data_IF_564876712640
#
_entry.id   IF_564876712640
#
_cell.length_a   1.000
_cell.length_b   1.000
_cell.length_c   1.000
_cell.angle_alpha   90.00
_cell.angle_beta   90.00
_cell.angle_gamma   90.00
#
_symmetry.space_group_name_H-M   'P 1'
#
loop_
_entity.id
_entity.type
_entity.pdbx_description
1 polymer ?
#
# COMPACT_ATOMS: atom_id res chain seq x y z
N UNK A 1 -28.82 2.82 -19.13
CA UNK A 1 -29.95 1.78 -17.91
C UNK A 1 -29.69 1.48 -16.88
N UNK A 2 -29.78 1.68 -16.20
CA UNK A 2 -29.59 1.75 -14.39
C UNK A 2 -30.25 0.84 -14.26
N UNK A 3 -29.72 -0.74 -14.22
CA UNK A 3 -30.78 -1.74 -13.77
C UNK A 3 -31.47 -1.66 -12.37
N UNK A 4 -31.91 -1.31 -11.95
CA UNK A 4 -32.50 -1.60 -10.64
C UNK A 4 -32.43 -3.23 -10.40
N UNK A 5 -31.19 -3.24 -9.38
CA UNK A 5 -31.31 -4.33 -8.17
C UNK A 5 -32.29 -5.08 -6.88
N UNK A 6 -32.95 -5.71 -6.94
CA UNK A 6 -33.57 -5.81 -5.91
C UNK A 6 -32.66 -5.86 -5.04
N UNK A 7 -33.24 -5.46 -3.31
CA UNK A 7 -32.29 -5.64 -2.11
C UNK A 7 -31.65 -6.62 -2.03
N UNK A 8 -31.84 -8.02 -2.21
CA UNK A 8 -31.30 -9.27 -2.31
C UNK A 8 -30.24 -9.73 -3.11
N UNK A 9 -30.33 -8.28 -4.41
CA UNK A 9 -29.12 -8.97 -5.21
C UNK A 9 -27.73 -8.04 -5.07
N UNK A 10 -28.48 -6.76 -4.51
CA UNK A 10 -27.05 -5.84 -4.06
C UNK A 10 -26.57 -6.72 -3.06
N UNK A 11 -27.36 -7.08 -1.40
CA UNK A 11 -26.61 -7.91 -0.72
C UNK A 11 -25.62 -8.96 -1.07
N UNK A 12 -26.07 -9.47 -2.36
CA UNK A 12 -25.34 -10.80 -2.80
C UNK A 12 -24.07 -10.47 -3.87
N UNK A 13 -24.29 -9.09 -4.44
CA UNK A 13 -23.23 -8.49 -4.74
C UNK A 13 -22.16 -8.12 -4.16
N UNK A 14 -22.64 -7.27 -2.69
CA UNK A 14 -21.33 -7.00 -2.41
C UNK A 14 -20.72 -7.56 -1.45
N UNK A 15 -21.37 -8.93 -0.91
CA UNK A 15 -20.64 -10.20 -0.15
C UNK A 15 -19.59 -10.88 -1.74
N UNK A 16 -20.32 -10.85 -2.67
CA UNK A 16 -19.09 -11.38 -3.92
C UNK A 16 -17.95 -11.08 -4.13
N UNK A 17 -18.13 -9.69 -3.54
CA UNK A 17 -16.88 -8.70 -4.35
C UNK A 17 -16.16 -8.34 -3.02
N UNK A 18 -16.67 -8.47 -1.89
CA UNK A 18 -16.13 -7.82 -0.36
C UNK A 18 -15.68 -8.83 0.34
N UNK A 19 -16.19 -10.13 0.35
CA UNK A 19 -15.96 -11.11 1.21
C UNK A 19 -14.38 -11.31 0.16
N UNK A 20 -13.94 -11.60 -0.64
CA UNK A 20 -12.45 -12.00 -1.02
C UNK A 20 -11.48 -10.44 -0.71
N UNK A 21 -12.32 -9.49 -0.39
CA UNK A 21 -11.31 -7.90 -0.65
C UNK A 21 -11.15 -8.36 1.24
N UNK A 22 -11.95 -8.44 2.15
CA UNK A 22 -11.74 -8.86 3.33
C UNK A 22 -10.99 -10.44 3.36
N UNK A 23 -11.37 -11.31 3.31
CA UNK A 23 -10.05 -12.16 3.22
C UNK A 23 -8.60 -12.07 2.72
N UNK A 24 -8.32 -11.08 1.82
CA UNK A 24 -7.07 -10.42 0.95
C UNK A 24 -6.54 -9.87 2.93
N UNK A 25 -7.31 -8.82 3.04
CA UNK A 25 -6.87 -8.03 4.35
C UNK A 25 -6.17 -8.77 5.30
N UNK A 26 -7.49 -9.78 5.88
CA UNK A 26 -7.26 -10.44 7.05
C UNK A 26 -5.70 -11.49 6.89
N UNK A 27 -5.93 -11.74 5.75
CA UNK A 27 -4.90 -12.51 5.14
C UNK A 27 -3.39 -11.57 5.32
N UNK A 28 -2.99 -10.71 4.55
CA UNK A 28 -2.16 -9.75 4.98
C UNK A 28 -1.94 -9.09 6.50
N UNK A 29 -3.00 -9.12 6.97
CA UNK A 29 -3.01 -8.59 8.54
C UNK A 29 -2.38 -9.89 9.32
N UNK A 30 -2.82 -11.05 9.46
CA UNK A 30 -1.58 -12.33 9.53
C UNK A 30 -0.64 -12.57 8.99
N UNK A 31 -0.34 -12.03 7.98
CA UNK A 31 1.13 -12.19 8.02
C UNK A 31 2.32 -11.16 9.03
N UNK A 32 1.74 -9.82 9.63
CA UNK A 32 2.33 -8.90 10.03
C UNK A 32 2.27 -9.96 11.73
N UNK A 33 1.10 -10.22 11.88
CA UNK A 33 0.93 -10.67 13.33
C UNK A 33 2.03 -11.86 13.27
N UNK A 34 1.98 -12.98 12.10
CA UNK A 34 3.14 -13.82 12.19
C UNK A 34 4.52 -13.47 12.65
N UNK A 35 4.91 -12.78 11.56
CA UNK A 35 5.91 -12.16 11.77
C UNK A 35 6.70 -11.39 12.88
N UNK A 36 5.66 -10.73 13.98
CA UNK A 36 5.49 -10.35 15.26
C UNK A 36 5.77 -11.05 16.49
N UNK A 37 4.74 -12.50 16.12
CA UNK A 37 5.16 -13.12 17.32
C UNK A 37 6.16 -14.32 17.04
N UNK A 38 6.47 -14.87 15.85
CA UNK A 38 8.09 -15.47 15.15
C UNK A 38 8.99 -14.32 16.12
N UNK A 39 9.19 -13.37 15.84
CA UNK A 39 10.38 -12.44 16.27
C UNK A 39 10.33 -11.95 17.79
N UNK A 40 8.84 -12.16 18.70
CA UNK A 40 8.59 -12.04 19.58
C UNK A 40 9.22 -13.26 20.38
N UNK A 41 9.12 -14.36 19.50
CA UNK A 41 9.60 -15.85 20.48
C UNK A 41 11.29 -15.54 19.94
N UNK A 42 11.58 -15.10 19.30
CA UNK A 42 13.31 -15.04 18.84
C UNK A 42 14.51 -14.52 19.31
N UNK A 43 13.65 -13.60 19.47
CA UNK A 43 14.25 -12.06 21.13
C UNK A 43 14.08 -10.80 21.21
N UNK A 44 13.89 -10.02 22.40
CA UNK A 44 13.09 -8.56 22.55
C UNK A 44 14.28 -7.78 21.02
N UNK A 45 15.36 -8.21 21.08
CA UNK A 45 16.24 -6.76 20.28
C UNK A 45 15.59 -7.15 19.19
N UNK A 46 15.23 -8.68 18.49
CA UNK A 46 14.86 -8.68 17.13
C UNK A 46 13.84 -7.74 16.62
N UNK A 47 12.49 -8.14 17.97
CA UNK A 47 11.76 -7.65 17.87
C UNK A 47 11.63 -5.89 17.73
N UNK A 48 12.37 -5.21 18.86
CA UNK A 48 12.64 -3.70 18.56
C UNK A 48 12.77 -3.46 17.27
N UNK A 49 14.07 -4.11 16.72
CA UNK A 49 14.37 -3.64 15.14
C UNK A 49 13.20 -3.79 14.48
N UNK A 50 12.66 -4.75 14.11
CA UNK A 50 11.49 -5.12 13.29
C UNK A 50 10.28 -3.87 13.28
N UNK A 51 10.19 -3.62 14.55
CA UNK A 51 8.92 -2.36 14.55
C UNK A 51 9.56 -1.18 14.33
N UNK A 52 10.28 -0.99 14.56
CA UNK A 52 11.55 0.59 14.01
C UNK A 52 11.44 0.22 12.67
N UNK A 53 11.92 -0.48 11.95
CA UNK A 53 12.43 -0.94 10.41
C UNK A 53 10.58 -1.04 9.55
N UNK A 54 9.48 -1.29 10.36
CA UNK A 54 7.92 -1.45 9.94
C UNK A 54 7.45 -0.08 9.59
N UNK A 55 7.74 0.72 10.90
CA UNK A 55 7.62 1.97 11.03
C UNK A 55 8.19 2.84 10.58
N UNK A 56 9.11 2.61 10.20
CA UNK A 56 10.45 3.54 9.01
C UNK A 56 9.91 3.44 7.20
N UNK A 57 9.82 2.02 7.27
CA UNK A 57 9.29 1.60 5.77
C UNK A 57 7.85 2.03 5.71
N UNK A 58 6.88 1.98 6.49
CA UNK A 58 5.38 2.43 6.17
C UNK A 58 5.81 3.82 6.13
N UNK A 59 6.10 4.98 6.89
CA UNK A 59 6.20 6.10 6.52
C UNK A 59 6.40 5.93 4.89
N UNK A 60 7.60 5.97 4.65
CA UNK A 60 7.76 6.23 2.93
C UNK A 60 6.73 5.37 2.22
N UNK A 61 6.41 4.17 2.07
CA UNK A 61 5.29 3.37 1.73
C UNK A 61 4.25 4.13 1.57
N UNK A 62 3.45 4.89 2.48
CA UNK A 62 2.11 5.87 2.52
C UNK A 62 2.59 6.88 1.76
N UNK A 63 3.40 7.11 2.14
CA UNK A 63 3.69 8.80 1.32
C UNK A 63 4.21 8.49 -0.01
N UNK A 64 4.61 7.45 -0.82
CA UNK A 64 4.44 7.15 -1.95
C UNK A 64 3.57 6.19 -2.61
N UNK A 65 2.68 5.78 -1.82
CA UNK A 65 1.35 5.06 -2.20
C UNK A 65 0.24 6.46 -2.78
N UNK A 66 0.81 7.56 -2.12
CA UNK A 66 -0.25 8.24 -2.09
C UNK A 66 -0.23 8.85 -4.38
N UNK A 67 0.63 8.34 -4.84
CA UNK A 67 0.59 8.79 -5.83
C UNK A 67 -0.20 7.66 -6.88
N UNK A 68 0.20 6.28 -6.40
CA UNK A 68 -0.88 5.89 -6.77
C UNK A 68 -2.39 5.77 -7.03
N UNK A 69 -2.61 6.22 -5.66
CA UNK A 69 -4.20 6.86 -5.06
C UNK A 69 -4.84 7.61 -5.63
N UNK A 70 -3.67 8.56 -5.67
CA UNK A 70 -3.98 10.10 -6.89
C UNK A 70 -4.11 9.71 -8.17
N UNK A 71 -3.94 8.82 -8.98
CA UNK A 71 -3.72 8.20 -10.44
C UNK A 71 -5.25 7.77 -10.43
N UNK A 72 -5.96 6.69 -9.54
CA UNK A 72 -6.95 5.89 -9.75
C UNK A 72 -7.97 6.68 -10.03
N UNK A 73 -8.52 7.76 -9.51
CA UNK A 73 -9.77 8.83 -10.08
C UNK A 73 -9.50 9.47 -11.20
N UNK A 74 -8.23 9.57 -11.33
CA UNK A 74 -8.01 10.45 -12.87
C UNK A 74 -7.91 9.09 -14.05
N UNK A 75 -7.78 7.87 -13.82
CA UNK A 75 -7.90 6.94 -14.68
C UNK A 75 -9.68 6.74 -15.39
N UNK A 76 -10.44 6.92 -13.66
CA UNK A 76 -11.35 6.48 -14.24
C UNK A 76 -12.19 7.24 -15.00
N UNK A 77 -11.77 8.77 -14.28
CA UNK A 77 -12.38 9.90 -15.54
C UNK A 77 -12.23 10.03 -16.91
N UNK A 78 -11.04 9.85 -17.40
CA UNK A 78 -10.50 9.26 -18.66
C UNK A 78 -11.64 8.51 -19.09
N UNK A 79 -11.40 7.20 -18.70
CA UNK A 79 -12.69 5.98 -19.00
C UNK A 79 -13.67 6.50 -19.10
N UNK A 80 -14.60 7.21 -18.39
CA UNK A 80 -15.70 7.75 -18.80
C UNK A 80 -15.61 8.37 -19.58
N UNK A 81 -14.76 9.62 -20.05
CA UNK A 81 -15.00 10.32 -21.54
C UNK A 81 -14.30 9.79 -22.58
N UNK A 82 -14.28 8.29 -22.66
CA UNK A 82 -13.47 7.67 -23.87
C UNK A 82 -12.22 8.33 -24.52
N UNK A 83 -11.38 8.79 -23.32
CA UNK A 83 -10.05 9.73 -23.45
C UNK A 83 -9.00 8.36 -23.52
N UNK A 84 -8.73 7.69 -24.78
CA UNK A 84 -7.83 6.46 -24.33
C UNK A 84 -6.60 7.01 -24.30
N UNK A 85 -6.09 7.97 -24.91
CA UNK A 85 -4.65 9.09 -24.47
C UNK A 85 -4.32 9.50 -23.47
N UNK A 86 -5.29 10.41 -22.97
CA UNK A 86 -5.30 11.03 -21.43
C UNK A 86 -5.39 9.67 -19.94
N UNK A 87 -6.31 8.39 -20.42
CA UNK A 87 -5.75 7.61 -19.81
C UNK A 87 -4.55 6.82 -19.60
N UNK A 88 -4.06 6.59 -20.74
CA UNK A 88 -2.63 6.25 -21.25
C UNK A 88 -1.42 7.13 -20.48
N UNK A 89 -1.57 7.96 -20.87
CA UNK A 89 -0.40 9.03 -20.09
C UNK A 89 -1.02 9.45 -19.17
N UNK A 90 -2.06 9.16 -18.11
CA UNK A 90 -2.06 9.46 -16.51
C UNK A 90 -1.68 8.58 -16.24
N UNK A 91 -1.82 6.74 -16.32
CA UNK A 91 -1.20 5.57 -15.93
C UNK A 91 0.16 5.69 -16.07
N UNK A 92 0.73 5.90 -17.11
CA UNK A 92 1.91 5.64 -17.29
C UNK A 92 2.91 7.02 -16.79
N UNK A 93 2.54 8.51 -16.13
CA UNK A 93 2.73 9.30 -15.06
C UNK A 93 2.59 9.36 -14.02
N UNK A 94 1.97 8.57 -13.94
CA UNK A 94 1.67 7.89 -12.60
C UNK A 94 3.04 6.91 -12.08
N UNK A 95 2.87 5.59 -12.82
CA UNK A 95 4.01 5.12 -12.70
C UNK A 95 5.29 5.44 -13.00
N UNK A 96 5.77 6.41 -13.43
CA UNK A 96 6.92 7.31 -13.48
C UNK A 96 7.10 7.87 -12.25
N UNK A 97 6.01 8.48 -11.75
CA UNK A 97 6.20 9.70 -10.30
C UNK A 97 6.78 8.43 -9.37
N UNK A 98 5.53 7.13 -9.74
CA UNK A 98 5.94 6.34 -8.21
C UNK A 98 7.04 5.51 -8.22
N UNK A 99 8.00 5.10 -9.35
CA UNK A 99 9.26 4.77 -9.73
C UNK A 99 9.83 5.62 -9.32
N UNK A 100 9.91 7.45 -10.02
CA UNK A 100 11.14 8.16 -9.23
C UNK A 100 10.82 8.68 -8.08
N UNK A 101 9.65 8.09 -7.44
CA UNK A 101 9.99 8.35 -5.81
C UNK A 101 10.87 6.59 -5.05
N UNK A 102 10.35 6.10 -5.94
CA UNK A 102 11.30 4.59 -5.21
C UNK A 102 12.75 4.63 -5.32
N UNK A 103 12.98 5.56 -6.71
CA UNK A 103 14.83 5.42 -7.16
C UNK A 103 15.26 6.30 -5.53
N UNK A 104 14.23 7.59 -4.68
CA UNK A 104 14.63 8.55 -4.10
C UNK A 104 14.96 7.90 -2.78
N UNK A 105 13.66 7.08 -2.35
CA UNK A 105 13.55 6.54 -1.12
C UNK A 105 14.65 5.25 -0.58
N UNK A 106 14.97 4.47 -1.99
CA UNK A 106 15.83 3.90 -1.88
C UNK A 106 17.31 3.61 -0.99
N UNK A 107 17.41 5.32 -1.50
CA UNK A 107 19.01 5.75 -0.58
C UNK A 107 18.60 5.75 1.47
N UNK A 108 17.64 6.43 1.16
CA UNK A 108 17.08 6.07 2.65
C UNK A 108 16.81 4.83 3.04
N UNK A 109 16.37 4.11 2.63
CA UNK A 109 15.97 2.19 2.88
C UNK A 109 17.23 1.81 3.14
N UNK A 110 18.62 1.69 2.54
CA UNK A 110 19.72 0.69 2.41
C UNK A 110 20.62 1.65 3.68
N UNK A 111 20.79 3.35 3.61
CA UNK A 111 21.26 3.63 4.46
C UNK A 111 20.48 3.92 6.04
N UNK A 112 19.44 2.94 6.27
CA UNK A 112 18.28 3.35 7.53
C UNK A 112 19.17 3.13 8.88
N UNK A 113 20.54 2.33 8.87
CA UNK A 113 21.29 2.67 9.92
C UNK A 113 21.44 4.00 10.52
N UNK A 114 22.01 5.07 10.00
CA UNK A 114 22.95 6.36 9.86
C UNK A 114 21.82 7.02 10.08
N UNK A 115 20.59 7.22 9.65
CA UNK A 115 19.39 7.44 9.98
C UNK A 115 18.21 7.04 11.21
N UNK A 116 18.32 6.31 11.87
CA UNK A 116 18.28 5.42 12.81
C UNK A 116 19.07 6.36 13.93
N UNK A 117 20.09 5.87 14.08
CA UNK A 117 21.11 6.47 14.75
C UNK A 117 20.96 8.05 15.11
N UNK A 118 20.94 8.55 13.94
CA UNK A 118 20.74 10.41 13.92
C UNK A 118 19.55 10.50 14.70
N UNK A 119 18.55 9.12 15.16
CA UNK A 119 17.64 9.60 15.92
C UNK A 119 17.41 8.83 16.68
N UNK A 120 18.66 9.09 17.20
CA UNK A 120 18.89 8.06 18.62
C UNK A 120 18.50 6.73 19.15
N UNK A 121 17.93 6.21 18.16
CA UNK A 121 17.33 4.61 17.94
C UNK A 121 18.64 4.04 17.00
N UNK A 122 19.89 4.02 17.86
CA UNK A 122 21.12 3.22 17.03
C UNK A 122 20.74 2.16 17.96
N UNK A 123 21.61 0.94 17.79
CA UNK A 123 21.38 -0.39 18.40
C UNK A 123 21.76 -0.16 20.33
#
# INVERSE_FOLDING_TARGET
MIKVMTNRNHVRAILTLGLPLIGGHLAQMAIGVTDTVMLGWYSVEALAAVVLGSTYFFVLFIFGSGFAMAVMPLVAAYDAEDDEVGLRRATRMGLWLSVGFAMIALPAMIWSPAVLDLLGQGP
#
